data_IF_722267591990
#
_entry.id   IF_722267591990
#
_cell.length_a   1.000
_cell.length_b   1.000
_cell.length_c   1.000
_cell.angle_alpha   90.00
_cell.angle_beta   90.00
_cell.angle_gamma   90.00
#
_symmetry.space_group_name_H-M   'P 1'
#
loop_
_entity.id
_entity.type
_entity.pdbx_description
1 polymer ?
#
# COMPACT_ATOMS: atom_id res chain seq x y z
N UNK A 1 -6.87 1.41 -17.15
CA UNK A 1 -6.13 3.14 -17.29
C UNK A 1 -5.72 3.71 -15.37
N UNK A 2 -5.00 3.58 -14.79
CA UNK A 2 -4.62 4.36 -13.65
C UNK A 2 -5.04 5.54 -13.58
N UNK A 3 -6.06 5.65 -13.00
CA UNK A 3 -6.75 6.99 -12.55
C UNK A 3 -6.10 8.13 -11.71
N UNK A 4 -5.11 7.36 -10.95
CA UNK A 4 -3.91 8.14 -9.99
C UNK A 4 -2.57 8.12 -10.30
N UNK A 5 -2.21 8.63 -9.78
CA UNK A 5 -0.77 8.55 -9.43
C UNK A 5 -0.06 8.80 -7.83
N UNK A 6 0.40 7.45 -7.12
CA UNK A 6 0.72 7.90 -5.54
C UNK A 6 2.29 7.99 -5.65
N UNK A 7 2.96 8.45 -4.39
CA UNK A 7 4.56 8.83 -4.11
C UNK A 7 4.31 8.82 -2.96
N UNK A 8 5.36 7.80 -2.42
CA UNK A 8 6.11 8.05 -1.18
C UNK A 8 6.91 9.66 -1.08
N UNK A 9 7.54 9.74 0.15
CA UNK A 9 8.14 11.28 -0.12
C UNK A 9 9.80 10.22 0.36
N UNK A 10 9.73 9.26 0.80
CA UNK A 10 11.09 8.81 0.96
C UNK A 10 11.15 7.08 0.53
N UNK A 11 12.27 6.62 0.75
CA UNK A 11 12.55 5.05 0.73
C UNK A 11 12.10 4.81 2.38
N UNK A 12 12.48 5.57 3.30
CA UNK A 12 12.53 5.27 4.79
C UNK A 12 10.99 5.41 5.03
N UNK A 13 9.74 6.14 4.69
CA UNK A 13 8.91 6.10 5.05
C UNK A 13 7.83 4.79 4.02
N UNK A 14 8.18 4.67 2.39
CA UNK A 14 7.62 3.77 2.04
C UNK A 14 7.92 2.02 2.73
N UNK A 15 9.47 2.06 3.40
CA UNK A 15 9.62 0.75 3.95
C UNK A 15 8.81 0.81 5.59
N UNK A 16 8.43 1.74 6.11
CA UNK A 16 7.27 1.86 7.03
C UNK A 16 6.32 1.56 7.08
N UNK A 17 5.87 2.82 6.61
CA UNK A 17 4.43 1.95 5.83
C UNK A 17 3.87 0.50 5.29
N UNK A 18 5.23 -0.08 4.53
CA UNK A 18 4.85 -1.05 4.11
C UNK A 18 4.83 -2.49 5.05
N UNK A 19 5.96 -2.25 6.13
CA UNK A 19 6.01 -2.99 7.29
C UNK A 19 4.61 -2.74 8.23
N UNK A 20 4.13 -1.43 8.72
CA UNK A 20 2.91 -1.12 9.38
C UNK A 20 1.59 -1.73 8.83
N UNK A 21 1.59 -1.84 7.07
CA UNK A 21 0.51 -2.81 6.84
C UNK A 21 0.42 -4.49 6.95
N UNK A 22 1.68 -4.33 6.74
CA UNK A 22 1.80 -6.00 6.49
C UNK A 22 1.47 -6.87 8.18
N UNK A 23 1.90 -5.95 9.06
CA UNK A 23 2.52 -6.73 10.38
C UNK A 23 0.57 -6.16 11.30
N UNK A 24 -0.08 -5.06 10.55
CA UNK A 24 -1.62 -4.65 10.47
C UNK A 24 -2.46 -5.78 10.24
N UNK A 25 -2.02 -6.62 8.95
CA UNK A 25 -2.73 -7.32 8.37
C UNK A 25 -2.28 -8.87 8.38
N UNK A 26 -1.72 -9.43 9.33
CA UNK A 26 -1.13 -11.00 9.60
C UNK A 26 -2.04 -11.79 9.13
N UNK A 27 -2.93 -11.72 10.17
CA UNK A 27 -4.15 -12.73 10.27
C UNK A 27 -4.75 -13.28 8.38
N UNK A 28 -4.98 -11.41 7.82
CA UNK A 28 -5.13 -12.20 6.81
C UNK A 28 -4.37 -12.42 5.74
N UNK A 29 -3.06 -12.19 6.00
CA UNK A 29 -2.40 -12.89 5.09
C UNK A 29 -2.04 -14.47 5.62
N UNK A 30 -2.15 -14.89 6.55
CA UNK A 30 -2.17 -16.40 6.95
C UNK A 30 -2.91 -16.80 6.39
N UNK A 31 -4.42 -16.06 6.88
CA UNK A 31 -5.51 -17.06 5.63
C UNK A 31 -5.70 -17.19 4.54
N UNK A 32 -4.74 -16.08 3.81
CA UNK A 32 -4.82 -15.74 2.15
C UNK A 32 -4.16 -16.91 1.73
N UNK A 33 -2.83 -16.96 2.46
CA UNK A 33 -1.31 -18.15 2.35
C UNK A 33 -1.84 -19.59 2.34
N UNK A 34 -3.27 -19.92 3.24
CA UNK A 34 -3.33 -21.26 3.79
C UNK A 34 -4.53 -21.88 2.66
N UNK A 35 -5.01 -20.55 2.32
CA UNK A 35 -6.20 -20.87 1.16
C UNK A 35 -6.05 -21.46 -0.20
N UNK A 36 -4.99 -20.92 -1.17
CA UNK A 36 -4.48 -21.05 -2.29
C UNK A 36 -5.05 -20.52 -3.05
N UNK A 37 -6.20 -19.77 -3.14
CA UNK A 37 -7.28 -19.57 -4.18
C UNK A 37 -6.72 -18.48 -5.24
N UNK A 38 -6.23 -17.23 -4.58
CA UNK A 38 -5.24 -16.40 -5.40
C UNK A 38 -3.89 -15.82 -5.32
N UNK A 39 -3.45 -15.12 -6.72
CA UNK A 39 -1.93 -15.51 -6.51
C UNK A 39 -1.67 -13.82 -6.17
N UNK A 40 -2.47 -13.34 -5.64
CA UNK A 40 -2.24 -11.66 -4.83
C UNK A 40 -3.64 -11.43 -4.05
N UNK A 41 -2.47 -10.67 -3.19
CA UNK A 41 -3.58 -10.43 -1.75
C UNK A 41 -3.39 -8.25 -1.69
N UNK A 42 -4.19 -7.47 -1.92
CA UNK A 42 -4.02 -6.33 -1.30
C UNK A 42 -4.56 -6.46 -0.48
N UNK A 43 -3.76 -5.58 1.00
CA UNK A 43 -4.04 -5.16 2.21
C UNK A 43 -3.68 -3.63 2.49
N UNK A 44 -4.31 -3.07 3.41
CA UNK A 44 -4.93 -1.31 3.26
C UNK A 44 -4.05 -1.31 5.04
N UNK A 45 -3.87 0.05 5.41
CA UNK A 45 -3.78 0.73 6.26
C UNK A 45 -4.19 1.94 6.44
N UNK A 46 -4.38 2.72 7.63
CA UNK A 46 -4.56 4.15 7.45
C UNK A 46 -4.04 4.37 8.85
N UNK A 47 -3.23 5.95 9.24
CA UNK A 47 -2.84 6.49 10.16
C UNK A 47 -3.48 7.73 10.28
N UNK A 48 -4.69 8.14 10.68
CA UNK A 48 -5.13 9.04 10.75
C UNK A 48 -4.95 10.22 11.66
N UNK A 49 -4.24 9.51 12.95
CA UNK A 49 -3.42 10.08 13.97
C UNK A 49 -1.98 10.61 13.71
N UNK A 50 -1.30 10.24 12.89
CA UNK A 50 -0.15 10.35 12.00
C UNK A 50 0.17 11.49 11.99
N UNK A 51 1.33 12.45 12.93
CA UNK A 51 1.46 13.98 12.23
C UNK A 51 1.73 14.39 10.74
N UNK A 52 2.89 13.47 10.42
CA UNK A 52 3.03 13.78 8.87
C UNK A 52 2.60 12.50 8.15
N UNK A 53 2.35 13.20 6.65
CA UNK A 53 1.73 12.38 5.80
C UNK A 53 2.67 11.28 5.31
N UNK A 54 2.15 9.98 4.76
CA UNK A 54 2.43 9.16 4.41
C UNK A 54 3.28 8.96 3.18
N UNK A 55 2.66 10.20 2.19
CA UNK A 55 2.57 10.20 0.92
C UNK A 55 1.54 11.15 0.29
N UNK A 56 1.66 11.02 -1.23
CA UNK A 56 0.84 11.74 -1.93
C UNK A 56 0.05 10.93 -3.05
N UNK A 57 -1.17 11.64 -2.98
CA UNK A 57 -1.68 11.18 -3.99
C UNK A 57 -2.35 11.98 -5.08
N UNK A 58 -2.41 12.22 -6.54
CA UNK A 58 -3.16 12.98 -7.59
C UNK A 58 -3.82 12.25 -8.55
N UNK A 59 -4.75 12.31 -8.08
CA UNK A 59 -6.17 11.92 -8.95
C UNK A 59 -6.13 12.59 -10.40
N UNK A 60 -6.48 11.88 -11.41
CA UNK A 60 -6.46 12.22 -12.92
C UNK A 60 -7.21 13.42 -13.01
N UNK A 61 -8.87 13.40 -12.51
CA UNK A 61 -9.09 14.57 -12.37
C UNK A 61 -8.71 15.92 -12.03
N UNK A 62 -8.15 16.05 -10.92
CA UNK A 62 -6.89 16.54 -10.30
C UNK A 62 -6.08 17.05 -11.17
N UNK A 63 -5.24 16.26 -11.59
CA UNK A 63 -3.99 16.66 -13.01
C UNK A 63 -4.75 17.63 -13.73
N UNK A 64 -5.64 17.05 -14.75
CA UNK A 64 -6.61 17.60 -15.50
C UNK A 64 -7.17 19.37 -15.35
N UNK A 65 -7.40 19.14 -13.75
CA UNK A 65 -8.01 20.72 -13.33
C UNK A 65 -6.31 21.26 -13.05
N UNK A 66 -5.39 21.16 -13.13
CA UNK A 66 -3.85 21.69 -12.46
C UNK A 66 -3.83 21.70 -10.78
N UNK A 67 -4.85 21.08 -10.41
CA UNK A 67 -4.97 20.87 -8.48
C UNK A 67 -3.95 20.12 -8.61
N UNK A 68 -3.28 20.00 -7.43
CA UNK A 68 -1.97 19.88 -6.77
C UNK A 68 -1.89 18.32 -5.92
N UNK A 69 -1.55 17.18 -6.16
CA UNK A 69 -1.58 16.21 -5.22
C UNK A 69 -2.00 16.27 -3.24
N UNK A 70 -3.19 15.60 -3.38
CA UNK A 70 -3.48 15.51 -1.17
C UNK A 70 -2.54 14.79 -0.77
N UNK A 71 -1.66 15.31 0.00
CA UNK A 71 -1.45 14.33 1.51
C UNK A 71 -2.05 13.25 1.92
N UNK A 72 -1.71 11.86 1.75
CA UNK A 72 -2.17 11.05 2.70
C UNK A 72 -1.69 10.28 3.44
N UNK A 73 -2.46 9.91 4.50
CA UNK A 73 -2.27 9.17 6.17
C UNK A 73 -2.12 7.21 5.88
N UNK A 74 -2.67 6.64 4.74
CA UNK A 74 -2.91 5.64 4.32
C UNK A 74 -1.94 5.07 3.11
N UNK A 75 -2.11 3.70 2.98
CA UNK A 75 -1.03 2.94 2.22
C UNK A 75 -1.83 1.50 2.07
N UNK A 76 -1.65 1.03 0.68
CA UNK A 76 -2.35 0.02 0.21
C UNK A 76 -0.38 -0.95 -0.60
N UNK A 77 -0.67 -2.09 0.51
CA UNK A 77 0.23 -3.10 -0.32
C UNK A 77 -0.11 -3.96 -0.73
N UNK A 78 0.44 -4.37 -1.73
CA UNK A 78 -0.50 -6.07 -3.24
C UNK A 78 0.85 -6.73 -2.39
N UNK A 79 0.80 -8.15 -2.39
CA UNK A 79 1.40 -9.13 -1.83
C UNK A 79 1.10 -10.07 -3.08
N UNK A 80 2.13 -10.51 -2.96
CA UNK A 80 2.21 -11.77 -4.25
C UNK A 80 2.94 -13.29 -3.29
N UNK A 81 2.31 -14.35 -3.25
CA UNK A 81 2.85 -15.34 -3.12
C UNK A 81 4.31 -16.03 -4.23
N UNK A 82 5.06 -16.23 -3.19
CA UNK A 82 6.21 -16.87 -3.16
C UNK A 82 6.90 -18.24 -2.55
N UNK A 83 6.60 -19.15 -2.62
CA UNK A 83 6.78 -20.19 -1.91
C UNK A 83 8.42 -20.26 -1.34
N UNK A 84 8.96 -19.59 -2.24
CA UNK A 84 10.40 -20.04 -2.15
C UNK A 84 11.11 -18.51 -1.03
N UNK A 85 10.00 -17.75 -1.07
CA UNK A 85 10.44 -16.63 0.33
C UNK A 85 10.22 -16.81 1.77
N UNK A 86 10.82 -17.02 2.52
CA UNK A 86 11.10 -17.22 3.94
C UNK A 86 9.43 -16.81 4.51
N UNK A 87 8.84 -16.09 3.79
CA UNK A 87 7.62 -15.45 4.68
C UNK A 87 6.10 -16.17 3.34
N UNK A 88 6.77 -17.16 2.63
CA UNK A 88 5.86 -17.38 1.55
C UNK A 88 4.99 -16.51 0.64
N UNK A 89 5.40 -15.52 0.99
CA UNK A 89 5.21 -14.05 -0.30
C UNK A 89 6.62 -13.16 -0.69
N UNK A 90 6.41 -12.18 -1.85
CA UNK A 90 6.93 -11.39 -1.27
C UNK A 90 5.79 -10.01 -2.06
N UNK A 91 6.32 -8.18 -1.76
CA UNK A 91 6.05 -7.49 -1.59
C UNK A 91 6.08 -7.24 -3.22
N UNK A 92 4.93 -7.21 -3.63
CA UNK A 92 4.39 -6.99 -5.11
C UNK A 92 4.87 -5.41 -5.84
N UNK A 93 3.88 -4.61 -4.74
CA UNK A 93 4.12 -3.14 -4.89
C UNK A 93 2.96 -2.50 -3.55
N UNK A 94 3.76 -1.08 -3.36
CA UNK A 94 3.37 -0.17 -2.32
C UNK A 94 3.37 1.02 -2.70
N UNK A 95 2.08 1.25 -2.71
CA UNK A 95 2.22 2.91 -2.95
C UNK A 95 1.17 3.64 -1.57
N UNK A 96 1.22 4.87 -1.51
CA UNK A 96 -0.08 5.39 -0.87
C UNK A 96 -1.57 5.27 -1.27
N UNK A 97 -2.44 5.60 -0.22
CA UNK A 97 -3.72 5.63 -0.89
C UNK A 97 -4.71 6.70 -0.45
N UNK A 98 -5.45 7.49 -0.88
CA UNK A 98 -6.42 8.46 -0.76
C UNK A 98 -7.66 7.02 -0.27
N UNK A 99 -8.04 7.04 1.10
CA UNK A 99 -9.06 6.15 1.73
C UNK A 99 -10.75 6.63 0.93
#
# INVERSE_FOLDING_TARGET
MLTRSATYPDRETAQWATQQVVTGNEQAIHRWLAQGTRPRLAIEAAWPSRSEPVGRVLLQAMALAGREPVDVRAARVVLRREPTSPHGFVVHATFPIYP
#
